data_IF_436991108722
#
_entry.id   IF_436991108722
#
_cell.length_a   1.000
_cell.length_b   1.000
_cell.length_c   1.000
_cell.angle_alpha   90.00
_cell.angle_beta   90.00
_cell.angle_gamma   90.00
#
_symmetry.space_group_name_H-M   'P 1'
#
loop_
_entity.id
_entity.type
_entity.pdbx_description
1 polymer ?
#
# COMPACT_ATOMS: atom_id res chain seq x y z
N UNK A 1 1.33 14.91 -14.56
CA UNK A 1 2.65 13.83 -14.73
C UNK A 1 2.37 12.59 -13.84
N UNK A 2 2.88 11.80 -14.37
CA UNK A 2 2.30 9.95 -13.60
C UNK A 2 3.08 9.44 -12.46
N UNK A 3 2.23 9.90 -11.62
CA UNK A 3 2.36 9.17 -10.24
C UNK A 3 1.54 7.80 -10.04
N UNK A 4 2.20 6.97 -8.85
CA UNK A 4 1.87 5.85 -8.63
C UNK A 4 1.18 4.99 -7.27
N UNK A 5 -0.31 4.43 -7.56
CA UNK A 5 -1.58 4.43 -6.91
C UNK A 5 -0.72 3.30 -5.27
N UNK A 6 -1.55 4.11 -4.28
CA UNK A 6 -1.13 3.46 -2.96
C UNK A 6 -1.34 2.44 -2.91
N UNK A 7 -0.64 1.30 -2.80
CA UNK A 7 -0.79 -0.36 -2.22
C UNK A 7 -1.47 -0.36 -0.99
N UNK A 8 -2.41 -1.45 -0.60
CA UNK A 8 -3.30 -1.66 -0.24
C UNK A 8 -2.58 -1.47 1.26
N UNK A 9 -1.60 -1.85 1.39
CA UNK A 9 -0.09 -1.76 2.78
C UNK A 9 -0.16 -0.31 3.04
N UNK A 10 -0.13 0.66 1.95
CA UNK A 10 -0.05 2.14 2.26
C UNK A 10 -1.24 2.70 2.35
N UNK A 11 -2.26 2.54 1.56
CA UNK A 11 -3.78 2.46 2.55
C UNK A 11 -3.79 2.08 3.77
N UNK A 12 -3.51 0.96 4.41
CA UNK A 12 -3.99 0.30 5.85
C UNK A 12 -2.97 1.30 6.55
N UNK A 13 -1.75 1.36 6.34
CA UNK A 13 -1.06 2.11 7.32
C UNK A 13 -1.33 3.41 7.70
N UNK A 14 -2.03 3.83 6.69
CA UNK A 14 -2.38 5.53 6.47
C UNK A 14 -3.57 5.37 7.51
N UNK A 15 -4.93 4.43 7.28
CA UNK A 15 -5.90 4.32 7.83
C UNK A 15 -5.68 3.56 9.59
N UNK A 16 -4.50 2.55 9.86
CA UNK A 16 -4.04 2.87 11.16
C UNK A 16 -3.38 4.17 11.53
N UNK A 17 -2.67 4.88 10.90
CA UNK A 17 -2.08 6.34 11.46
C UNK A 17 -3.20 7.29 12.22
N UNK A 18 -4.49 7.16 11.40
CA UNK A 18 -5.13 8.03 11.41
C UNK A 18 -6.10 7.83 12.73
N UNK A 19 -6.44 6.21 12.67
CA UNK A 19 -6.76 5.87 13.76
C UNK A 19 -6.55 5.81 14.98
N UNK A 20 -5.48 5.66 14.79
CA UNK A 20 -4.43 5.68 16.42
C UNK A 20 -4.36 7.43 16.50
N UNK A 21 -4.01 8.58 15.58
CA UNK A 21 -4.62 9.86 16.38
C UNK A 21 -6.19 10.23 16.82
N UNK A 22 -7.10 9.76 16.33
CA UNK A 22 -8.28 9.77 16.81
C UNK A 22 -8.51 9.00 18.12
N UNK A 23 -7.69 7.98 18.83
CA UNK A 23 -7.41 7.64 19.63
C UNK A 23 -7.09 8.31 20.87
N UNK A 24 -6.04 8.77 20.26
CA UNK A 24 -5.34 9.50 21.42
C UNK A 24 -6.26 11.08 21.52
N UNK A 25 -6.85 11.38 20.64
CA UNK A 25 -7.94 12.62 20.65
C UNK A 25 -9.14 12.26 21.66
N UNK A 26 -9.68 11.35 21.62
CA UNK A 26 -10.14 10.34 22.59
C UNK A 26 -9.85 10.33 24.26
N UNK A 27 -8.73 9.52 23.70
CA UNK A 27 -8.36 9.47 25.21
C UNK A 27 -8.10 10.79 25.84
N UNK A 28 -7.29 11.88 25.10
CA UNK A 28 -7.11 13.30 25.77
C UNK A 28 -8.29 13.97 26.13
N UNK A 29 -9.54 13.56 25.16
CA UNK A 29 -10.70 14.38 25.79
C UNK A 29 -11.39 13.72 27.08
N UNK A 30 -11.23 12.46 27.30
CA UNK A 30 -11.87 11.64 28.58
C UNK A 30 -10.96 12.34 29.80
N UNK A 31 -9.57 12.76 29.64
CA UNK A 31 -8.91 13.30 30.64
C UNK A 31 -9.60 14.14 31.62
N UNK A 32 -10.11 15.58 31.01
CA UNK A 32 -10.58 16.56 31.40
C UNK A 32 -12.60 16.60 31.93
N UNK A 33 -12.60 16.05 30.86
CA UNK A 33 -14.34 15.46 31.41
C UNK A 33 -14.26 14.63 32.65
N UNK A 34 -13.53 13.62 32.69
CA UNK A 34 -13.26 12.72 33.80
C UNK A 34 -12.39 13.68 35.65
N UNK A 35 -11.88 15.09 34.86
CA UNK A 35 -11.56 15.81 35.97
C UNK A 35 -12.98 16.94 36.27
N UNK A 36 -13.50 16.89 35.58
CA UNK A 36 -14.41 17.92 36.01
C UNK A 36 -15.98 17.25 36.94
N UNK A 37 -15.38 16.04 36.41
CA UNK A 37 -16.97 14.80 36.82
C UNK A 37 -16.30 14.65 38.65
N UNK A 38 -15.20 14.29 38.61
CA UNK A 38 -14.04 14.44 40.18
C UNK A 38 -14.11 15.50 40.79
N UNK A 39 -14.36 16.76 40.11
CA UNK A 39 -14.39 18.05 40.90
C UNK A 39 -15.82 18.14 41.30
N UNK A 40 -16.89 17.91 40.61
CA UNK A 40 -18.43 17.56 41.26
C UNK A 40 -18.59 17.11 41.86
N UNK A 41 -17.77 15.20 42.08
CA UNK A 41 -18.20 14.61 43.11
C UNK A 41 -17.48 14.73 44.03
N UNK A 42 -16.31 15.68 44.67
CA UNK A 42 -15.29 15.84 45.68
C UNK A 42 -14.81 17.08 45.93
N UNK A 43 -14.80 18.23 44.73
CA UNK A 43 -14.80 19.51 44.77
C UNK A 43 -15.83 20.41 45.26
N UNK A 44 -17.35 20.39 45.12
CA UNK A 44 -17.91 21.06 44.92
C UNK A 44 -18.04 21.23 43.60
N UNK A 45 -17.79 21.21 42.49
CA UNK A 45 -17.61 21.84 41.30
C UNK A 45 -16.76 23.17 41.33
N UNK A 46 -15.73 23.08 42.47
CA UNK A 46 -15.42 24.63 42.59
C UNK A 46 -14.41 24.90 41.36
N UNK A 47 -13.73 23.66 40.99
CA UNK A 47 -13.07 24.14 39.97
C UNK A 47 -13.58 23.92 38.64
N UNK A 48 -14.48 23.42 38.32
CA UNK A 48 -15.71 22.75 37.25
C UNK A 48 -15.17 24.24 36.13
N UNK A 49 -15.34 25.29 36.07
CA UNK A 49 -15.07 26.56 35.06
C UNK A 49 -13.92 26.59 34.48
N UNK A 50 -13.09 26.56 35.76
CA UNK A 50 -11.40 26.78 35.51
C UNK A 50 -10.69 25.41 34.68
N UNK A 51 -11.41 24.12 34.60
CA UNK A 51 -11.34 23.00 34.10
C UNK A 51 -12.04 22.60 32.50
N UNK A 52 -12.93 23.91 32.66
CA UNK A 52 -13.96 23.41 31.08
C UNK A 52 -12.99 24.68 30.47
N UNK A 53 -12.84 26.07 31.06
CA UNK A 53 -11.68 26.94 29.80
C UNK A 53 -10.60 26.31 29.28
N UNK A 54 -9.61 25.37 30.66
CA UNK A 54 -8.59 24.31 29.64
C UNK A 54 -8.61 23.80 29.28
N UNK A 55 -10.09 23.14 29.06
CA UNK A 55 -10.36 22.09 28.00
C UNK A 55 -10.87 22.75 26.81
N UNK A 56 -11.09 23.68 26.33
CA UNK A 56 -11.36 24.95 25.49
C UNK A 56 -10.32 25.43 25.33
N UNK A 57 -9.49 26.00 25.98
CA UNK A 57 -7.89 26.01 25.45
C UNK A 57 -7.51 25.00 24.83
N UNK A 58 -7.18 24.38 25.23
CA UNK A 58 -6.57 22.92 24.50
C UNK A 58 -7.31 22.77 23.35
N UNK A 59 -8.45 22.30 22.89
CA UNK A 59 -9.41 22.25 21.73
C UNK A 59 -9.12 23.57 21.17
N UNK A 60 -8.73 25.20 21.64
CA UNK A 60 -8.71 25.82 20.46
C UNK A 60 -6.78 25.83 20.09
N UNK A 61 -5.65 25.44 20.72
CA UNK A 61 -4.74 25.49 20.55
C UNK A 61 -3.85 23.81 20.43
N UNK A 62 -4.57 22.94 20.55
CA UNK A 62 -4.32 21.86 20.24
C UNK A 62 -4.55 20.95 18.97
N UNK A 63 -5.58 21.87 18.34
CA UNK A 63 -6.19 21.48 16.96
C UNK A 63 -6.12 22.65 15.76
N UNK A 64 -5.34 23.79 16.16
CA UNK A 64 -4.30 25.10 15.42
C UNK A 64 -4.25 24.44 14.24
N UNK A 65 -3.16 23.68 14.67
CA UNK A 65 -2.20 23.11 12.99
C UNK A 65 -3.58 21.54 12.43
N UNK A 66 -4.23 21.39 13.07
CA UNK A 66 -4.97 19.88 12.47
C UNK A 66 -6.08 20.29 11.71
N UNK A 67 -6.35 21.24 11.73
CA UNK A 67 -7.73 22.13 10.95
C UNK A 67 -6.99 22.61 9.18
N UNK A 68 -5.63 22.76 9.76
CA UNK A 68 -4.92 23.45 8.46
C UNK A 68 -4.14 22.13 8.14
N UNK A 69 -3.68 21.15 8.63
CA UNK A 69 -3.40 20.04 8.30
C UNK A 69 -4.63 19.09 7.12
N UNK A 70 -5.63 19.28 7.79
CA UNK A 70 -6.73 18.44 7.33
C UNK A 70 -6.69 19.09 5.90
N UNK A 71 -6.71 20.64 5.61
CA UNK A 71 -7.16 21.32 4.26
C UNK A 71 -5.93 21.39 3.49
N UNK A 72 -4.84 21.23 3.83
CA UNK A 72 -3.39 20.68 3.21
C UNK A 72 -3.42 19.30 3.03
N UNK A 73 -4.27 18.32 3.68
CA UNK A 73 -4.57 16.75 3.01
C UNK A 73 -5.80 16.99 1.74
N UNK A 74 -6.76 17.86 2.13
CA UNK A 74 -7.91 17.97 0.68
C UNK A 74 -6.83 18.44 -0.53
N UNK A 75 -6.01 19.78 -0.07
CA UNK A 75 -5.26 20.81 -1.18
C UNK A 75 -4.52 19.32 -1.81
N UNK A 76 -3.92 18.62 -1.00
CA UNK A 76 -2.99 17.37 -1.46
C UNK A 76 -3.76 16.54 -2.48
N UNK A 77 -4.68 16.29 -2.20
CA UNK A 77 -5.66 15.26 -2.92
C UNK A 77 -6.20 15.68 -3.70
N UNK A 78 -7.01 17.04 -3.68
CA UNK A 78 -7.22 17.74 -4.97
C UNK A 78 -6.23 18.25 -5.84
N UNK A 79 -5.37 18.39 -5.79
CA UNK A 79 -3.84 18.73 -6.88
C UNK A 79 -2.72 18.46 -7.00
N UNK A 80 -2.51 16.91 -5.92
CA UNK A 80 -1.66 15.77 -6.24
C UNK A 80 -2.68 14.69 -6.47
N UNK A 81 -3.59 14.19 -7.52
CA UNK A 81 -4.30 12.76 -7.62
C UNK A 81 -3.36 11.73 -6.59
N UNK A 82 -4.01 10.88 -6.15
CA UNK A 82 -4.18 10.01 -5.57
C UNK A 82 -3.02 9.19 -6.13
N UNK A 83 -1.91 8.67 -6.42
CA UNK A 83 -1.17 8.25 -7.80
C UNK A 83 -1.82 7.33 -8.68
N UNK A 84 -0.91 6.37 -9.26
CA UNK A 84 -1.33 5.44 -10.30
C UNK A 84 -0.63 4.76 -10.63
N UNK A 85 -0.67 3.15 -10.00
CA UNK A 85 0.67 2.38 -10.09
C UNK A 85 1.13 1.63 -11.43
N UNK A 86 2.05 1.90 -11.60
CA UNK A 86 2.39 1.76 -13.18
C UNK A 86 2.39 0.53 -13.72
N UNK A 87 1.18 0.54 -14.86
CA UNK A 87 1.00 -0.48 -15.76
C UNK A 87 2.27 -0.38 -16.62
N UNK A 88 2.72 -1.38 -16.94
CA UNK A 88 3.84 -0.68 -18.09
C UNK A 88 2.57 -0.89 -19.21
N UNK A 89 3.30 0.29 -19.97
CA UNK A 89 3.17 0.67 -21.42
C UNK A 89 2.19 -0.28 -21.91
N UNK A 90 1.22 -0.04 -22.76
CA UNK A 90 0.11 -1.05 -23.65
C UNK A 90 1.56 -1.88 -24.57
N UNK A 91 2.50 -2.64 -23.92
CA UNK A 91 3.33 -3.64 -24.08
C UNK A 91 2.85 -5.05 -24.74
N UNK A 92 2.92 -5.40 -25.92
CA UNK A 92 2.42 -6.57 -25.75
C UNK A 92 2.89 -8.05 -25.33
N UNK A 93 2.26 -8.54 -24.82
CA UNK A 93 2.88 -9.73 -23.31
C UNK A 93 2.62 -10.75 -24.25
N UNK A 94 3.85 -11.29 -24.84
CA UNK A 94 3.95 -12.55 -25.76
C UNK A 94 3.99 -13.45 -24.88
N UNK A 95 3.08 -14.83 -24.87
CA UNK A 95 3.57 -16.09 -24.01
C UNK A 95 5.10 -16.44 -24.67
N UNK A 96 5.85 -16.77 -23.53
CA UNK A 96 7.09 -17.67 -24.13
C UNK A 96 7.44 -18.46 -24.79
N UNK A 97 6.57 -19.15 -24.85
CA UNK A 97 6.78 -20.44 -26.23
C UNK A 97 6.39 -19.71 -27.62
N UNK A 98 5.51 -18.36 -27.84
CA UNK A 98 5.23 -17.57 -28.77
C UNK A 98 6.42 -17.58 -29.15
N UNK A 99 6.96 -16.19 -28.32
CA UNK A 99 8.45 -15.60 -28.51
C UNK A 99 10.01 -16.37 -28.67
N UNK A 100 9.91 -17.36 -28.07
CA UNK A 100 11.19 -17.94 -28.46
C UNK A 100 11.24 -19.16 -29.46
N UNK A 101 10.02 -18.93 -30.59
CA UNK A 101 9.76 -20.28 -31.64
C UNK A 101 10.77 -20.10 -32.48
N UNK A 102 11.47 -21.03 -32.47
CA UNK A 102 12.80 -21.50 -33.26
C UNK A 102 13.97 -20.59 -32.53
N UNK A 103 13.82 -20.00 -31.63
CA UNK A 103 15.30 -19.11 -31.59
C UNK A 103 15.32 -19.31 -30.02
N UNK A 104 15.62 -20.18 -29.18
CA UNK A 104 15.70 -20.91 -27.72
C UNK A 104 16.82 -20.45 -27.38
N UNK A 105 17.82 -20.54 -28.46
CA UNK A 105 19.31 -19.82 -27.35
C UNK A 105 19.15 -18.28 -27.53
N UNK A 106 18.93 -17.86 -28.30
CA UNK A 106 19.23 -16.38 -28.03
C UNK A 106 18.06 -15.80 -27.48
N UNK A 107 16.80 -16.17 -26.86
CA UNK A 107 15.72 -15.94 -26.10
C UNK A 107 16.40 -16.13 -24.86
N UNK A 108 17.38 -17.43 -24.15
CA UNK A 108 17.59 -17.32 -23.34
C UNK A 108 18.67 -16.41 -22.71
N UNK A 109 19.82 -16.35 -23.61
CA UNK A 109 20.85 -15.13 -23.56
C UNK A 109 20.18 -13.93 -23.26
N UNK A 110 19.46 -13.37 -23.80
CA UNK A 110 18.79 -12.02 -23.26
C UNK A 110 17.55 -11.83 -22.31
N UNK A 111 17.08 -13.48 -21.90
CA UNK A 111 16.56 -13.00 -20.68
C UNK A 111 17.58 -13.71 -19.46
N UNK A 112 18.77 -13.69 -19.64
CA UNK A 112 20.37 -14.15 -18.69
C UNK A 112 19.83 -15.27 -18.22
N UNK A 113 19.40 -16.25 -19.03
CA UNK A 113 19.33 -17.65 -18.36
C UNK A 113 19.46 -19.00 -19.29
N UNK A 114 19.80 -19.93 -18.94
CA UNK A 114 20.31 -21.10 -20.25
C UNK A 114 19.05 -21.75 -21.03
N UNK A 115 19.74 -21.96 -22.36
CA UNK A 115 18.29 -22.49 -23.46
C UNK A 115 18.01 -23.54 -22.29
N UNK A 116 18.01 -24.52 -21.39
CA UNK A 116 17.64 -25.81 -21.06
C UNK A 116 16.55 -25.60 -19.94
N UNK A 117 17.02 -24.40 -19.17
CA UNK A 117 15.85 -23.70 -18.38
C UNK A 117 14.88 -23.40 -18.84
N UNK A 118 15.21 -22.14 -20.27
CA UNK A 118 13.83 -21.62 -20.63
C UNK A 118 13.61 -23.12 -21.33
N UNK A 119 13.90 -23.98 -22.02
CA UNK A 119 13.12 -25.36 -22.90
C UNK A 119 12.35 -26.42 -21.60
N UNK A 120 13.09 -25.99 -20.63
CA UNK A 120 12.04 -26.61 -19.02
C UNK A 120 10.87 -26.33 -19.15
N UNK A 121 11.02 -24.82 -18.88
CA UNK A 121 9.80 -24.03 -18.64
C UNK A 121 8.80 -24.15 -19.68
N UNK A 122 9.01 -23.77 -20.73
CA UNK A 122 7.76 -24.19 -21.77
C UNK A 122 7.38 -26.13 -21.97
N UNK A 123 8.14 -26.82 -21.65
CA UNK A 123 7.56 -28.58 -21.53
C UNK A 123 7.10 -28.17 -20.25
N UNK A 124 7.17 -27.84 -18.86
CA UNK A 124 6.51 -27.76 -17.70
C UNK A 124 5.19 -27.20 -18.01
N UNK A 125 4.70 -26.15 -19.33
CA UNK A 125 3.79 -25.88 -19.60
C UNK A 125 3.35 -24.31 -18.60
N UNK A 126 4.43 -23.77 -17.92
CA UNK A 126 4.77 -22.34 -16.81
C UNK A 126 3.71 -21.61 -17.96
N UNK A 127 2.88 -20.95 -17.37
CA UNK A 127 2.18 -19.33 -17.91
C UNK A 127 3.33 -18.17 -17.57
N UNK A 128 4.07 -18.19 -18.65
CA UNK A 128 4.72 -17.11 -18.66
C UNK A 128 5.08 -16.32 -19.00
N UNK A 129 4.71 -14.75 -19.80
CA UNK A 129 4.70 -13.58 -20.65
C UNK A 129 6.17 -12.77 -20.64
N UNK A 130 6.40 -12.94 -22.35
CA UNK A 130 7.65 -12.30 -21.97
C UNK A 130 7.47 -10.54 -22.60
N UNK A 131 7.45 -9.46 -22.63
CA UNK A 131 7.31 -8.62 -22.40
C UNK A 131 8.51 -7.47 -22.52
N UNK A 132 8.68 -6.99 -23.99
CA UNK A 132 10.17 -6.13 -24.58
C UNK A 132 10.02 -4.37 -24.60
N UNK A 133 10.91 -3.72 -23.71
CA UNK A 133 10.53 -2.51 -23.46
C UNK A 133 11.14 -1.51 -24.36
N UNK A 134 10.55 -0.40 -24.48
CA UNK A 134 11.39 0.72 -25.68
C UNK A 134 12.52 0.78 -25.63
N UNK A 135 13.27 0.27 -24.50
CA UNK A 135 14.89 -0.08 -24.16
C UNK A 135 15.66 -1.12 -24.80
N UNK A 136 14.66 -1.98 -25.35
CA UNK A 136 14.87 -3.44 -26.08
C UNK A 136 15.44 -4.42 -25.06
N UNK A 137 14.94 -4.10 -23.66
CA UNK A 137 15.16 -4.92 -22.80
C UNK A 137 13.82 -6.15 -22.66
N UNK A 138 14.69 -7.20 -22.52
CA UNK A 138 13.30 -8.89 -22.29
C UNK A 138 12.96 -8.65 -20.71
N UNK A 139 11.86 -8.81 -20.41
CA UNK A 139 11.18 -8.95 -18.82
C UNK A 139 10.06 -10.05 -18.84
N UNK A 140 10.68 -11.31 -18.51
CA UNK A 140 9.54 -12.12 -18.11
C UNK A 140 9.18 -12.88 -16.79
N UNK A 141 7.85 -12.41 -17.16
CA UNK A 141 7.02 -12.60 -15.61
C UNK A 141 5.82 -14.24 -15.94
N UNK A 142 6.08 -14.72 -14.56
CA UNK A 142 5.24 -15.97 -14.79
C UNK A 142 4.11 -15.52 -13.53
N UNK A 143 2.96 -16.21 -14.16
CA UNK A 143 1.89 -15.83 -13.38
C UNK A 143 1.71 -17.05 -13.12
N UNK A 144 0.58 -17.42 -11.63
CA UNK A 144 0.35 -18.42 -10.97
C UNK A 144 -0.81 -17.86 -9.99
N UNK A 145 -1.56 -18.95 -10.34
CA UNK A 145 -3.10 -18.66 -9.26
C UNK A 145 -2.26 -18.83 -7.72
N UNK A 146 -2.93 -17.94 -6.81
CA UNK A 146 -3.20 -18.04 -5.71
C UNK A 146 -4.58 -18.78 -5.06
N UNK A 147 -4.08 -19.50 -3.76
CA UNK A 147 -2.84 -20.08 -3.25
C UNK A 147 -2.17 -20.62 -3.90
N UNK A 148 -0.97 -20.71 -4.08
CA UNK A 148 0.00 -21.33 -5.02
C UNK A 148 -0.28 -22.72 -4.89
N UNK A 149 -0.72 -23.86 -5.66
CA UNK A 149 -0.25 -24.87 -5.53
C UNK A 149 1.38 -25.40 -5.17
N UNK A 150 1.34 -26.34 -3.92
CA UNK A 150 2.38 -27.03 -4.11
C UNK A 150 2.52 -27.97 -4.69
N UNK A 151 3.61 -28.61 -5.30
CA UNK A 151 3.31 -29.82 -6.04
C UNK A 151 3.63 -31.18 -5.78
N UNK A 152 2.57 -31.73 -5.52
CA UNK A 152 2.41 -32.88 -5.04
C UNK A 152 3.17 -33.74 -5.66
N UNK A 153 4.37 -33.78 -4.41
CA UNK A 153 5.45 -35.07 -4.68
C UNK A 153 4.94 -36.59 -4.63
N UNK A 154 4.14 -36.64 -5.51
CA UNK A 154 3.17 -38.39 -5.32
C UNK A 154 4.77 -38.78 -6.06
N UNK A 155 5.46 -39.57 -4.95
CA UNK A 155 6.85 -40.27 -5.21
C UNK A 155 5.95 -41.72 -5.98
N UNK A 156 6.87 -41.65 -7.43
CA UNK A 156 6.85 -43.46 -7.81
C UNK A 156 7.28 -44.68 -6.94
N UNK A 157 6.85 -45.22 -6.78
CA UNK A 157 6.25 -46.54 -6.70
C UNK A 157 6.42 -47.54 -7.58
#
# INVERSE_FOLDING_TARGET
MNSQLPTMQEAAQEAEFQLLAAKDLLEWQYAPTSAIHLDHLHGDGKSAGALAELAKYFSDTGFGGVYSAIDQFKQLGESEAAPQNQQPENVARIPLANFSSGQHAAVAKRLGMTQGSLSKAIREGRVIFVTETAAGELLAVEEKPFPGQRRDVEAAQ
#
